data_IF_594668413586
#
_entry.id   IF_594668413586
#
_cell.length_a   1.000
_cell.length_b   1.000
_cell.length_c   1.000
_cell.angle_alpha   90.00
_cell.angle_beta   90.00
_cell.angle_gamma   90.00
#
_symmetry.space_group_name_H-M   'P 1'
#
loop_
_entity.id
_entity.type
_entity.pdbx_description
1 polymer ?
#
# COMPACT_ATOMS: atom_id res chain seq x y z
N UNK A 1 -35.39 -5.44 -6.38
CA UNK A 1 -33.79 -4.66 -6.78
C UNK A 1 -32.13 -5.07 -7.41
N UNK A 2 -31.99 -5.92 -8.39
CA UNK A 2 -30.88 -6.33 -8.75
C UNK A 2 -29.39 -5.34 -8.60
N UNK A 3 -28.67 -5.42 -7.42
CA UNK A 3 -27.74 -4.54 -6.83
C UNK A 3 -26.74 -4.39 -8.31
N UNK A 4 -26.32 -3.22 -8.90
CA UNK A 4 -25.00 -2.73 -9.54
C UNK A 4 -23.61 -4.07 -9.26
N UNK A 5 -23.86 -5.10 -9.89
CA UNK A 5 -22.44 -6.31 -10.37
C UNK A 5 -22.21 -5.27 -11.79
N UNK A 6 -21.60 -4.07 -11.56
CA UNK A 6 -21.19 -3.55 -12.58
C UNK A 6 -19.60 -4.15 -12.64
N UNK A 7 -18.97 -5.47 -12.41
CA UNK A 7 -17.69 -6.16 -12.73
C UNK A 7 -16.60 -4.85 -12.34
N UNK A 8 -16.90 -3.77 -11.49
CA UNK A 8 -15.95 -2.88 -11.11
C UNK A 8 -15.27 -3.37 -10.19
N UNK A 9 -13.93 -3.51 -9.95
CA UNK A 9 -13.52 -3.84 -8.28
C UNK A 9 -12.30 -2.97 -8.43
N UNK A 10 -11.56 -2.77 -7.12
CA UNK A 10 -10.03 -2.14 -7.30
C UNK A 10 -9.47 -2.82 -7.88
N UNK A 11 -9.06 -4.15 -8.64
CA UNK A 11 -8.30 -4.54 -9.22
C UNK A 11 -8.72 -4.32 -10.96
N UNK A 12 -9.57 -3.99 -11.23
CA UNK A 12 -10.07 -3.84 -12.41
C UNK A 12 -9.91 -2.04 -12.61
N UNK A 13 -10.25 -1.70 -11.79
CA UNK A 13 -9.90 -0.09 -11.75
C UNK A 13 -8.17 -0.15 -12.04
N UNK A 14 -7.51 -0.21 -10.99
CA UNK A 14 -5.95 -0.84 -10.88
C UNK A 14 -5.21 -0.81 -12.65
N UNK A 15 -5.78 -1.97 -12.85
CA UNK A 15 -5.56 -2.53 -14.13
C UNK A 15 -5.71 -1.52 -15.57
N UNK A 16 -6.96 -1.14 -15.40
CA UNK A 16 -7.66 0.55 -16.58
C UNK A 16 -6.83 1.30 -16.67
N UNK A 17 -5.64 1.47 -15.26
CA UNK A 17 -4.97 2.91 -15.21
C UNK A 17 -3.75 2.22 -16.43
N UNK A 18 -3.14 1.24 -16.36
CA UNK A 18 -2.16 0.39 -16.80
C UNK A 18 -1.21 1.39 -16.63
N UNK A 19 -0.78 1.58 -15.04
CA UNK A 19 0.51 2.28 -14.55
C UNK A 19 1.54 1.34 -13.60
N UNK A 20 1.98 0.53 -14.68
CA UNK A 20 2.76 -0.45 -13.77
C UNK A 20 4.00 -0.22 -12.78
N UNK A 21 4.91 1.15 -12.33
CA UNK A 21 4.89 2.00 -12.31
C UNK A 21 4.65 1.96 -10.70
N UNK A 22 3.31 2.65 -10.58
CA UNK A 22 2.68 3.13 -9.44
C UNK A 22 2.28 2.02 -8.42
N UNK A 23 1.89 0.42 -9.29
CA UNK A 23 1.43 -0.67 -9.25
C UNK A 23 2.94 -1.01 -7.90
N UNK A 24 3.97 -1.14 -8.63
CA UNK A 24 5.11 -1.35 -7.61
C UNK A 24 5.55 -0.93 -6.25
N UNK A 25 5.01 0.46 -6.39
CA UNK A 25 5.40 1.75 -5.34
C UNK A 25 4.21 1.57 -4.18
N UNK A 26 3.38 0.80 -5.30
CA UNK A 26 2.50 0.51 -3.78
C UNK A 26 2.53 -0.46 -3.42
N UNK A 27 2.42 -1.59 -4.13
CA UNK A 27 3.34 -3.12 -3.48
C UNK A 27 4.22 -3.26 -2.67
N UNK A 28 5.22 -2.30 -3.22
CA UNK A 28 6.20 -2.23 -1.77
C UNK A 28 5.60 -1.54 -0.52
N UNK A 29 5.08 -0.40 -0.58
CA UNK A 29 4.64 0.49 0.21
C UNK A 29 3.81 -0.06 1.27
N UNK A 30 2.98 -1.58 0.44
CA UNK A 30 2.19 -2.48 1.69
C UNK A 30 2.66 -2.93 2.19
N UNK A 31 3.88 -3.75 2.01
CA UNK A 31 4.99 -4.69 2.58
C UNK A 31 5.71 -3.75 3.54
N UNK A 32 6.45 -2.47 3.24
CA UNK A 32 7.06 -1.72 3.88
C UNK A 32 6.27 -1.38 4.91
N UNK A 33 4.47 -1.20 5.00
CA UNK A 33 3.97 -0.90 6.26
C UNK A 33 3.36 -1.75 6.61
N UNK A 34 3.18 -3.23 6.58
CA UNK A 34 2.65 -3.83 7.29
C UNK A 34 3.92 -5.24 7.80
N UNK A 35 5.05 -4.89 7.09
CA UNK A 35 6.11 -5.75 8.12
C UNK A 35 6.70 -5.23 9.44
N UNK A 36 7.23 -6.40 10.20
CA UNK A 36 8.16 -6.04 11.25
C UNK A 36 9.00 -4.99 11.27
N UNK A 37 9.36 -4.19 10.08
CA UNK A 37 10.19 -3.04 9.71
C UNK A 37 9.13 -2.10 9.68
N UNK A 38 8.38 -1.86 10.67
CA UNK A 38 7.30 -0.96 11.55
C UNK A 38 7.69 0.24 11.06
N UNK A 39 6.52 0.59 10.04
CA UNK A 39 6.70 1.80 8.98
C UNK A 39 7.64 2.75 9.56
N UNK A 40 7.41 4.37 8.94
CA UNK A 40 8.72 5.63 9.24
C UNK A 40 9.47 4.89 11.05
N UNK A 41 10.63 4.47 10.92
CA UNK A 41 11.38 4.54 12.20
C UNK A 41 11.27 5.62 12.74
N UNK A 42 10.19 6.03 14.14
CA UNK A 42 10.06 6.55 14.93
C UNK A 42 11.38 6.71 15.38
N UNK A 43 12.70 7.03 14.72
CA UNK A 43 13.76 7.16 15.75
C UNK A 43 13.44 8.04 17.09
N UNK A 44 13.11 7.68 17.96
CA UNK A 44 13.11 8.84 19.12
C UNK A 44 14.50 9.27 19.00
N UNK A 45 14.56 10.53 19.38
CA UNK A 45 15.17 11.69 19.33
C UNK A 45 16.65 11.56 19.96
N UNK A 46 17.85 12.03 19.52
CA UNK A 46 18.93 11.74 19.37
C UNK A 46 19.76 10.72 19.21
N UNK A 47 19.42 9.53 19.28
CA UNK A 47 20.05 8.16 18.59
C UNK A 47 20.57 8.58 17.24
N UNK A 48 19.85 9.08 16.18
CA UNK A 48 19.76 9.26 14.90
C UNK A 48 21.48 8.92 14.12
N UNK A 49 21.98 10.52 14.78
CA UNK A 49 23.44 11.13 14.42
C UNK A 49 24.32 9.98 14.44
N UNK A 50 24.32 8.34 15.07
CA UNK A 50 25.65 8.40 15.78
C UNK A 50 25.58 7.23 14.59
N UNK A 51 24.89 6.69 13.72
CA UNK A 51 24.62 5.42 12.83
C UNK A 51 24.90 5.73 11.21
N UNK A 52 25.81 6.49 11.21
CA UNK A 52 26.03 6.50 9.51
C UNK A 52 27.56 6.24 10.10
N UNK A 53 28.14 5.78 11.09
CA UNK A 53 29.53 5.06 11.01
C UNK A 53 29.14 3.88 10.17
N UNK A 54 29.80 3.52 9.47
CA UNK A 54 29.59 1.81 9.10
C UNK A 54 30.81 0.56 9.88
N UNK A 55 29.20 -0.14 10.05
CA UNK A 55 29.73 -1.23 11.05
C UNK A 55 30.85 -2.35 10.28
N UNK A 56 31.77 -2.40 10.04
CA UNK A 56 32.25 -3.70 8.79
C UNK A 56 31.44 -5.05 9.80
N UNK A 57 31.02 -5.30 8.42
CA UNK A 57 30.04 -6.80 8.71
C UNK A 57 30.77 -7.84 8.72
N UNK A 58 31.16 -8.27 9.51
CA UNK A 58 31.90 -10.05 9.42
C UNK A 58 30.73 -11.13 8.63
N UNK A 59 31.60 -11.57 7.43
CA UNK A 59 30.88 -12.62 6.88
C UNK A 59 29.96 -13.65 7.25
N UNK A 60 28.62 -13.68 7.32
CA UNK A 60 27.53 -14.44 7.78
C UNK A 60 26.63 -14.90 7.07
N UNK A 61 26.33 -15.45 6.04
CA UNK A 61 25.34 -15.80 5.13
C UNK A 61 24.35 -14.65 5.38
N UNK A 62 24.63 -14.45 3.82
CA UNK A 62 23.77 -13.48 3.08
C UNK A 62 22.52 -14.07 2.32
N UNK A 63 21.35 -14.66 3.10
CA UNK A 63 20.45 -15.07 2.27
C UNK A 63 19.19 -14.73 2.54
N UNK A 64 18.71 -13.08 2.89
CA UNK A 64 17.80 -12.65 3.85
C UNK A 64 17.35 -11.18 2.84
N UNK A 65 18.37 -10.61 1.69
CA UNK A 65 18.65 -9.23 1.08
C UNK A 65 17.39 -9.52 -0.37
N UNK A 66 17.02 -10.04 -0.64
CA UNK A 66 16.01 -10.26 -2.06
C UNK A 66 14.64 -9.67 -1.92
N UNK A 67 14.31 -9.98 -0.73
CA UNK A 67 12.65 -9.73 -0.15
C UNK A 67 12.27 -8.62 0.66
N UNK A 68 13.00 -8.13 1.26
CA UNK A 68 13.38 -6.30 1.90
C UNK A 68 12.31 -5.61 0.84
N UNK A 69 11.64 -4.92 1.31
CA UNK A 69 11.00 -3.90 0.73
C UNK A 69 12.03 -2.52 0.76
N UNK A 70 12.21 -1.79 -0.47
CA UNK A 70 12.79 -0.32 -0.52
C UNK A 70 12.16 0.51 0.70
N UNK A 71 13.13 0.54 1.47
CA UNK A 71 12.70 1.90 2.72
C UNK A 71 12.30 3.43 1.44
N UNK A 72 13.04 3.40 0.85
CA UNK A 72 13.19 5.12 0.41
C UNK A 72 11.54 4.81 -0.70
N UNK A 73 11.40 4.03 -1.73
CA UNK A 73 10.59 3.70 -2.31
C UNK A 73 9.23 4.05 -1.63
N UNK A 74 9.06 3.34 -0.10
CA UNK A 74 7.77 2.93 0.79
C UNK A 74 7.30 4.39 1.42
N UNK A 75 8.76 5.17 1.80
CA UNK A 75 8.76 6.62 2.56
C UNK A 75 8.46 7.99 1.39
N UNK A 76 8.52 7.59 0.53
CA UNK A 76 8.26 8.25 -0.95
C UNK A 76 6.72 8.39 -1.25
N UNK A 77 6.34 6.83 -1.11
CA UNK A 77 4.56 6.73 -0.91
C UNK A 77 3.95 7.00 0.32
N UNK A 78 4.47 7.32 1.12
CA UNK A 78 3.78 7.50 2.52
C UNK A 78 3.71 8.94 2.90
N UNK A 79 4.76 9.87 2.48
CA UNK A 79 4.84 11.31 2.17
C UNK A 79 3.98 11.87 1.05
N UNK A 80 3.64 11.07 0.12
CA UNK A 80 2.67 11.23 -0.82
C UNK A 80 1.08 11.41 -0.55
N UNK A 81 0.82 9.69 0.33
CA UNK A 81 -0.31 9.56 1.01
C UNK A 81 -0.44 10.09 2.04
N UNK A 82 0.05 10.83 2.24
CA UNK A 82 -0.12 12.02 4.29
C UNK A 82 -0.84 13.23 3.03
N UNK A 83 -0.40 13.58 2.03
CA UNK A 83 -1.08 14.74 1.35
C UNK A 83 -2.58 14.76 0.61
N UNK A 84 -2.97 13.52 0.79
CA UNK A 84 -4.08 12.99 0.33
C UNK A 84 -5.07 13.59 1.19
N UNK A 85 -6.79 13.82 0.87
CA UNK A 85 -7.55 13.56 2.02
C UNK A 85 -7.87 12.97 2.70
N UNK A 86 -8.46 12.98 3.70
CA UNK A 86 -8.64 11.89 5.06
C UNK A 86 -9.03 10.57 4.27
N UNK A 87 -10.77 10.55 3.42
CA UNK A 87 -10.87 9.31 2.89
C UNK A 87 -10.09 8.27 2.08
N UNK A 88 -9.83 9.04 1.08
CA UNK A 88 -9.09 8.64 0.39
C UNK A 88 -7.28 7.96 0.62
N UNK A 89 -6.97 8.51 1.72
CA UNK A 89 -5.66 7.62 2.57
C UNK A 89 -6.54 6.40 3.43
N UNK A 90 -7.42 6.93 3.55
CA UNK A 90 -8.56 5.26 4.81
C UNK A 90 -8.54 4.55 3.87
N UNK A 91 -8.88 4.83 2.08
CA UNK A 91 -9.27 3.43 1.29
C UNK A 91 -8.04 2.93 0.87
N UNK A 92 -7.23 3.83 0.16
CA UNK A 92 -5.41 3.17 -0.49
C UNK A 92 -5.15 2.27 0.90
N UNK A 93 -5.05 2.53 2.03
CA UNK A 93 -4.31 2.25 3.64
C UNK A 93 -5.44 0.78 3.49
N UNK A 94 -6.59 0.89 3.59
CA UNK A 94 -7.19 -0.43 3.00
C UNK A 94 -7.18 -1.15 2.09
N UNK A 95 -6.99 -1.11 0.91
CA UNK A 95 -6.33 -1.79 0.05
C UNK A 95 -4.67 -2.29 -0.67
N UNK A 96 -3.92 -1.87 -0.03
CA UNK A 96 -2.67 -1.93 0.01
C UNK A 96 -1.65 -2.16 1.28
N UNK A 97 -2.35 -1.82 2.63
CA UNK A 97 -1.84 -2.29 3.48
C UNK A 97 -2.67 -3.18 4.36
N UNK A 98 -3.56 -2.34 4.88
CA UNK A 98 -4.17 -2.98 6.04
C UNK A 98 -4.94 -4.30 6.25
N UNK A 99 -4.72 -5.29 4.91
CA UNK A 99 -5.14 -5.79 4.63
C UNK A 99 -4.53 -7.30 3.88
N UNK A 100 -4.52 -8.52 5.08
CA UNK A 100 -3.79 -9.03 4.55
C UNK A 100 -4.10 -10.40 3.26
N UNK A 101 -4.09 -10.15 2.12
CA UNK A 101 -5.07 -10.77 1.49
C UNK A 101 -4.49 -12.57 1.19
N UNK A 102 -3.53 -12.68 2.25
CA UNK A 102 -2.84 -14.05 2.08
C UNK A 102 -3.46 -14.54 3.46
N UNK A 103 -3.93 -13.81 4.69
CA UNK A 103 -4.43 -14.68 5.35
C UNK A 103 -5.93 -15.08 5.18
N UNK A 104 -6.65 -14.03 4.36
CA UNK A 104 -8.02 -14.34 4.13
C UNK A 104 -8.12 -15.61 2.44
N UNK A 105 -6.71 -15.81 1.74
CA UNK A 105 -7.21 -16.67 0.76
C UNK A 105 -6.15 -18.00 1.61
N UNK A 106 -5.64 -17.71 3.00
CA UNK A 106 -5.10 -19.09 3.35
C UNK A 106 -6.32 -19.82 4.81
N UNK A 107 -6.64 -18.52 5.06
CA UNK A 107 -7.47 -19.32 5.90
C UNK A 107 -8.92 -19.97 5.46
N UNK A 108 -9.60 -19.79 4.48
CA UNK A 108 -10.93 -20.35 4.03
C UNK A 108 -10.54 -21.55 2.67
N UNK A 109 -9.35 -21.52 2.35
CA UNK A 109 -9.09 -22.51 1.21
C UNK A 109 -10.27 -22.21 0.06
N UNK A 110 -10.53 -21.09 -0.22
CA UNK A 110 -11.16 -20.93 -1.16
C UNK A 110 -10.78 -19.48 -2.02
N UNK A 111 -10.56 -19.56 -3.53
CA UNK A 111 -9.95 -18.43 -4.55
C UNK A 111 -11.58 -17.37 -3.95
N UNK A 112 -10.82 -16.41 -2.68
CA UNK A 112 -11.85 -14.96 -2.63
C UNK A 112 -11.78 -14.18 -3.81
N UNK A 113 -13.01 -14.11 -4.62
CA UNK A 113 -12.73 -12.89 -5.79
C UNK A 113 -12.74 -11.79 -5.27
N UNK A 114 -12.30 -10.93 -6.22
CA UNK A 114 -11.71 -9.43 -5.77
C UNK A 114 -13.30 -8.59 -5.31
N UNK A 115 -14.32 -8.89 -6.01
CA UNK A 115 -15.42 -8.28 -5.80
C UNK A 115 -15.35 -8.66 -4.05
N UNK A 116 -15.73 -9.56 -3.70
CA UNK A 116 -15.81 -9.80 -2.18
C UNK A 116 -14.57 -9.41 -0.97
N UNK A 117 -13.40 -9.39 -1.48
CA UNK A 117 -12.53 -8.40 -0.76
C UNK A 117 -12.60 -7.20 -0.85
N UNK A 118 -13.17 -6.46 -2.07
CA UNK A 118 -13.60 -4.77 -2.13
C UNK A 118 -14.84 -4.92 -1.09
N UNK A 119 -16.18 -5.83 -0.82
CA UNK A 119 -16.95 -5.67 -0.46
C UNK A 119 -16.97 -5.57 1.36
N UNK A 120 -16.00 -6.52 1.46
CA UNK A 120 -15.63 -6.51 2.86
C UNK A 120 -15.01 -5.41 3.33
N UNK A 121 -13.37 -4.77 2.36
CA UNK A 121 -13.34 -3.67 2.90
C UNK A 121 -14.15 -2.32 2.94
N UNK A 122 -15.18 -2.39 1.82
CA UNK A 122 -16.18 -1.27 2.15
C UNK A 122 -16.78 -1.56 3.34
N UNK A 123 -17.37 -2.58 3.89
CA UNK A 123 -18.23 -3.02 5.26
C UNK A 123 -16.99 -2.47 6.41
N UNK A 124 -15.39 -2.84 6.51
CA UNK A 124 -14.73 -2.10 7.38
C UNK A 124 -15.06 -0.78 7.93
N UNK A 125 -14.56 0.17 6.47
CA UNK A 125 -14.77 1.38 6.11
C UNK A 125 -15.98 1.91 6.07
N UNK A 126 -17.03 0.88 6.83
CA UNK A 126 -18.55 1.41 6.95
C UNK A 126 -18.59 2.26 6.00
N UNK A 127 -18.68 2.24 4.80
CA UNK A 127 -18.83 2.80 3.79
C UNK A 127 -19.67 2.23 2.14
N UNK A 128 -20.39 2.69 1.61
CA UNK A 128 -20.95 1.92 -0.17
C UNK A 128 -20.15 1.32 -0.25
N UNK A 129 -19.89 0.60 -0.69
CA UNK A 129 -18.91 0.15 -2.00
C UNK A 129 -18.49 0.89 -3.17
N UNK A 130 -19.89 1.63 -3.65
CA UNK A 130 -19.58 2.35 -4.90
C UNK A 130 -18.91 3.15 -4.21
N UNK A 131 -18.89 4.16 -3.23
CA UNK A 131 -18.02 5.37 -2.54
C UNK A 131 -16.44 4.94 -2.30
N UNK A 132 -16.49 3.82 -2.16
CA UNK A 132 -15.21 3.18 -1.66
C UNK A 132 -14.20 3.32 -3.52
N UNK A 133 -14.95 2.54 -4.15
CA UNK A 133 -14.81 2.45 -5.68
C UNK A 133 -14.02 3.83 -6.36
N UNK A 134 -14.93 4.32 -6.26
CA UNK A 134 -15.00 6.04 -6.34
C UNK A 134 -13.97 6.94 -6.20
N UNK A 135 -13.97 6.57 -4.47
CA UNK A 135 -12.62 7.24 -3.74
C UNK A 135 -11.26 6.35 -4.52
N UNK A 136 -11.33 5.33 -4.51
CA UNK A 136 -9.54 4.83 -4.68
C UNK A 136 -9.22 5.34 -6.57
N UNK A 137 -10.45 5.18 -7.03
CA UNK A 137 -10.45 5.85 -8.75
C UNK A 137 -10.09 6.94 -9.05
N UNK A 138 -10.18 7.80 -7.89
CA UNK A 138 -9.68 9.39 -7.74
C UNK A 138 -8.54 9.35 -6.86
N UNK A 139 -8.39 8.65 -5.77
CA UNK A 139 -6.97 8.56 -5.19
C UNK A 139 -5.70 8.41 -5.60
N UNK A 140 -5.92 7.26 -6.78
CA UNK A 140 -4.30 6.87 -7.45
C UNK A 140 -3.77 8.10 -8.45
N UNK A 141 -4.72 8.64 -9.47
CA UNK A 141 -4.08 9.63 -10.19
C UNK A 141 -3.61 10.67 -9.21
N UNK A 142 -4.06 10.95 -7.93
CA UNK A 142 -3.67 12.09 -7.09
C UNK A 142 -2.31 11.59 -6.87
N UNK A 143 -2.09 10.33 -5.71
CA UNK A 143 -1.25 9.81 -5.32
C UNK A 143 0.17 9.66 -6.53
N UNK A 144 -0.44 9.95 -8.02
CA UNK A 144 0.72 9.41 -9.02
C UNK A 144 0.94 10.80 -9.34
N UNK A 145 0.34 11.79 -9.11
CA UNK A 145 1.21 12.95 -9.40
C UNK A 145 1.86 13.59 -8.08
N UNK A 146 1.44 13.63 -7.33
CA UNK A 146 2.26 13.99 -5.99
C UNK A 146 3.72 13.71 -5.96
N UNK A 147 4.27 11.85 -6.06
CA UNK A 147 5.19 10.71 -6.37
C UNK A 147 5.83 11.24 -7.74
N UNK A 148 5.46 11.86 -8.67
CA UNK A 148 5.88 12.41 -9.31
C UNK A 148 6.38 13.53 -9.65
N UNK A 149 5.98 14.44 -8.68
CA UNK A 149 5.99 15.57 -8.31
C UNK A 149 7.41 15.82 -7.19
N UNK A 150 7.31 15.09 -6.26
CA UNK A 150 8.26 14.79 -5.37
C UNK A 150 9.65 14.14 -5.82
N UNK A 151 9.71 13.27 -6.75
CA UNK A 151 10.84 12.45 -7.41
C UNK A 151 11.68 13.72 -8.19
N UNK A 152 11.48 15.08 -8.91
CA UNK A 152 11.62 15.49 -9.74
C UNK A 152 12.63 17.00 -8.71
N UNK A 153 12.59 16.67 -7.37
CA UNK A 153 13.51 17.98 -6.71
C UNK A 153 14.53 16.90 -6.01
#
# INVERSE_FOLDING_TARGET
MRAYDSGLTTEVIARASCDAWLERMLDNWGRWAAGDIGGPRIFADCASAERHYAIPIWEGDETDGADAPDELAGESVDMAWRRLPALQRQVLRAVHVQWPLERVRVQRGCATQAADADRFRARELRMPLALMLETYAQARPALARFLRQGVMR
#
